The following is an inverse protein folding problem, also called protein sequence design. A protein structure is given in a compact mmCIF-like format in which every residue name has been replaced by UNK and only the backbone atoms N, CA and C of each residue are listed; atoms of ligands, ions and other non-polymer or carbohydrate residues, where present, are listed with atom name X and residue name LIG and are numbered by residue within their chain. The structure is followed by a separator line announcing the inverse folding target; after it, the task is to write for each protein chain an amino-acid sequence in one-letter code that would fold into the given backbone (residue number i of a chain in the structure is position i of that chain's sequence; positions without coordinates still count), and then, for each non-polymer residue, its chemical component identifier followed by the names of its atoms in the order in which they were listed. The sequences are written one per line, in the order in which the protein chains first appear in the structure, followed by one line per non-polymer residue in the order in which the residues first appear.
data_IF_054844148615
#
_entry.id   IF_054844148615
#
_cell.length_a   1.000
_cell.length_b   1.000
_cell.length_c   1.000
_cell.angle_alpha   90.00
_cell.angle_beta   90.00
_cell.angle_gamma   90.00
#
_symmetry.space_group_name_H-M   'P 1'
#
loop_
_entity.id
_entity.type
_entity.pdbx_description
1 polymer ?
#
# COMPACT_ATOMS: atom_id res chain seq x y z
N UNK A 1 -10.43 6.64 11.04
CA UNK A 1 -10.44 4.83 11.00
C UNK A 1 -11.35 4.08 10.06
N UNK A 2 -11.29 3.70 8.73
CA UNK A 2 -11.59 2.72 8.31
C UNK A 2 -11.24 1.12 8.53
N UNK A 3 -11.69 0.67 8.92
CA UNK A 3 -11.73 -0.75 8.95
C UNK A 3 -12.18 -2.11 8.15
N UNK A 4 -11.56 -2.78 7.80
CA UNK A 4 -11.35 -3.80 6.47
C UNK A 4 -11.57 -5.12 7.82
N UNK A 5 -12.74 -6.31 7.34
CA UNK A 5 -12.59 -7.29 8.16
C UNK A 5 -11.98 -8.54 7.31
N UNK A 6 -11.47 -9.16 8.08
CA UNK A 6 -10.66 -9.91 7.56
C UNK A 6 -11.08 -10.81 6.12
N UNK A 7 -10.95 -11.75 5.63
CA UNK A 7 -11.02 -11.90 3.91
C UNK A 7 -12.46 -10.60 2.33
N UNK A 8 -11.92 -9.49 3.15
CA UNK A 8 -12.72 -8.72 2.25
C UNK A 8 -11.82 -8.63 1.15
N UNK A 9 -12.80 -8.48 -0.11
CA UNK A 9 -11.94 -8.57 -1.15
C UNK A 9 -12.44 -6.70 -1.56
N UNK A 10 -11.23 -5.95 -2.51
CA UNK A 10 -11.70 -4.75 -3.15
C UNK A 10 -11.32 -4.89 -4.26
N UNK A 11 -12.53 -4.62 -5.33
CA UNK A 11 -11.51 -4.73 -6.99
C UNK A 11 -11.87 -3.25 -6.89
N UNK A 12 -10.77 -2.66 -7.57
CA UNK A 12 -10.78 -1.16 -7.94
C UNK A 12 -10.85 -0.94 -9.48
N UNK A 13 -11.09 0.29 -9.34
CA UNK A 13 -11.28 0.28 -11.09
C UNK A 13 -10.39 0.82 -11.90
N UNK A 14 -10.40 1.16 -13.18
CA UNK A 14 -9.46 1.55 -13.93
C UNK A 14 -8.22 3.08 -13.25
N UNK A 15 -7.61 3.74 -12.65
CA UNK A 15 -6.81 5.05 -12.29
C UNK A 15 -7.82 5.13 -10.97
N UNK A 16 -8.09 4.03 -10.30
CA UNK A 16 -8.15 4.60 -9.10
C UNK A 16 -7.36 4.58 -7.89
N UNK A 17 -7.43 5.66 -6.80
CA UNK A 17 -6.69 5.67 -5.47
C UNK A 17 -7.74 5.05 -4.37
N UNK A 18 -7.07 4.80 -3.37
CA UNK A 18 -7.74 4.49 -2.54
C UNK A 18 -6.59 5.83 -1.15
N UNK A 19 -7.12 7.10 -0.79
CA UNK A 19 -6.43 7.79 -0.20
C UNK A 19 -6.79 7.91 1.43
N UNK A 20 -5.88 8.17 2.10
CA UNK A 20 -5.91 8.26 3.50
C UNK A 20 -5.00 9.38 4.15
N UNK A 21 -5.33 10.43 4.00
CA UNK A 21 -4.73 11.08 4.06
C UNK A 21 -5.22 11.98 5.74
N UNK A 22 -3.75 12.76 6.26
CA UNK A 22 -4.20 13.52 7.73
C UNK A 22 -4.53 12.39 8.70
N UNK A 23 -3.86 13.06 9.92
CA UNK A 23 -3.93 12.48 11.30
C UNK A 23 -5.31 11.75 11.38
N UNK A 24 -6.24 12.30 11.00
CA UNK A 24 -7.57 11.90 11.59
C UNK A 24 -8.33 10.75 10.85
N UNK A 25 -7.41 10.22 9.72
CA UNK A 25 -7.67 9.36 8.71
C UNK A 25 -6.75 8.11 9.03
N UNK A 26 -7.30 6.68 9.29
CA UNK A 26 -6.54 5.55 9.66
C UNK A 26 -7.12 4.29 8.58
N UNK A 27 -6.21 3.54 8.04
CA UNK A 27 -6.62 2.33 7.43
C UNK A 27 -6.02 1.20 7.66
N UNK A 28 -7.29 0.83 8.58
CA UNK A 28 -7.21 -0.83 9.51
C UNK A 28 -7.39 -1.78 8.70
N UNK A 29 -6.31 -2.85 8.01
CA UNK A 29 -6.41 -3.49 6.85
C UNK A 29 -5.96 -4.81 7.73
N UNK A 30 -6.22 -5.63 8.49
CA UNK A 30 -5.80 -6.95 9.06
C UNK A 30 -6.60 -7.46 9.04
N UNK A 31 -6.20 -8.81 8.56
CA UNK A 31 -6.26 -9.90 7.99
C UNK A 31 -5.80 -11.16 8.94
N UNK A 32 -6.21 -12.42 8.11
CA UNK A 32 -5.55 -13.47 8.65
C UNK A 32 -5.27 -14.46 7.78
N UNK A 33 -4.01 -15.52 8.10
CA UNK A 33 -3.49 -16.06 7.28
C UNK A 33 -4.74 -16.66 6.29
N UNK A 34 -6.16 -17.39 6.67
CA UNK A 34 -6.75 -18.23 6.38
C UNK A 34 -7.60 -17.28 5.91
N UNK A 35 -7.53 -15.89 5.80
CA UNK A 35 -8.97 -15.07 5.43
C UNK A 35 -8.26 -13.76 5.06
N UNK A 36 -6.80 -13.88 4.37
CA UNK A 36 -6.42 -12.08 3.68
C UNK A 36 -7.45 -11.56 3.34
N UNK A 37 -7.37 -10.27 3.62
CA UNK A 37 -7.86 -8.88 2.91
C UNK A 37 -6.81 -8.67 1.12
N UNK A 38 -7.79 -8.59 0.38
CA UNK A 38 -7.35 -8.53 -1.15
C UNK A 38 -7.42 -7.08 -1.67
N UNK A 39 -6.78 -6.04 -2.24
CA UNK A 39 -6.74 -5.16 -2.86
C UNK A 39 -6.22 -5.52 -4.28
N UNK A 40 -7.20 -5.48 -5.25
CA UNK A 40 -6.88 -5.86 -6.89
C UNK A 40 -7.69 -5.01 -7.80
N UNK A 41 -6.85 -4.89 -8.95
CA UNK A 41 -7.89 -4.48 -9.64
C UNK A 41 -8.61 -5.41 -10.45
N UNK A 42 -9.91 -4.24 -11.17
CA UNK A 42 -11.03 -5.23 -11.77
C UNK A 42 -10.13 -5.96 -12.64
N UNK A 43 -9.42 -5.37 -13.55
CA UNK A 43 -8.48 -6.56 -14.55
C UNK A 43 -7.19 -6.43 -13.73
N UNK A 44 -7.00 -7.93 -13.92
CA UNK A 44 -5.22 -8.55 -13.77
C UNK A 44 -4.31 -8.19 -14.81
N UNK A 45 -4.16 -6.71 -14.75
CA UNK A 45 -2.96 -5.76 -15.51
C UNK A 45 -2.54 -4.79 -14.63
N UNK A 46 -1.37 -5.04 -14.39
CA UNK A 46 -0.10 -4.10 -13.94
C UNK A 46 -0.19 -2.74 -13.78
N UNK A 47 -0.72 -2.17 -12.86
CA UNK A 47 -0.43 -0.47 -13.12
C UNK A 47 -2.46 -0.36 -13.68
N UNK A 48 -2.90 -1.16 -13.06
CA UNK A 48 -4.63 -1.21 -14.02
C UNK A 48 -5.39 -0.11 -12.78
N UNK A 49 -5.11 0.45 -11.75
CA UNK A 49 -5.31 1.27 -9.94
C UNK A 49 -3.98 2.04 -9.78
N UNK A 50 -3.90 2.90 -9.36
CA UNK A 50 -3.20 3.83 -8.80
C UNK A 50 -2.13 3.22 -7.61
N UNK A 51 -3.07 3.26 -6.36
CA UNK A 51 -2.34 3.08 -5.02
C UNK A 51 -3.14 3.35 -3.86
N UNK A 52 -2.41 2.52 -2.86
CA UNK A 52 -2.91 2.67 -1.35
C UNK A 52 -2.15 4.17 -0.84
N UNK A 53 -2.66 5.15 -1.06
CA UNK A 53 -1.82 6.36 -0.90
C UNK A 53 -1.71 6.73 1.11
N UNK A 54 -0.89 6.83 1.74
CA UNK A 54 -0.97 7.07 2.96
C UNK A 54 -0.28 8.42 2.79
N UNK A 55 -0.90 9.90 3.11
CA UNK A 55 -0.45 10.96 2.99
C UNK A 55 -0.55 11.93 3.85
N UNK A 56 0.83 12.12 4.39
CA UNK A 56 0.08 12.89 5.85
C UNK A 56 -0.23 12.49 7.33
N UNK A 57 -0.52 10.77 7.35
CA UNK A 57 -0.73 10.71 8.36
C UNK A 57 -0.36 9.97 9.29
N UNK A 58 -0.23 10.17 10.32
CA UNK A 58 0.47 9.51 11.82
C UNK A 58 0.05 8.69 12.71
N UNK A 59 -1.23 8.28 11.71
CA UNK A 59 -2.52 7.54 12.37
C UNK A 59 -1.82 5.93 12.91
N UNK A 60 -1.65 5.51 13.94
CA UNK A 60 -0.60 4.30 14.31
C UNK A 60 -1.88 3.10 13.47
N UNK A 61 -3.24 3.67 13.26
CA UNK A 61 -4.13 2.61 12.60
C UNK A 61 -4.08 2.27 10.94
N UNK A 62 -2.79 2.73 10.89
CA UNK A 62 -2.44 2.32 9.11
C UNK A 62 -1.57 1.36 9.32
N UNK A 63 -2.12 0.05 9.17
CA UNK A 63 -2.00 -1.33 9.25
C UNK A 63 -2.16 -1.90 7.94
N UNK A 64 -1.42 -2.75 7.29
CA UNK A 64 -1.54 -3.75 6.23
C UNK A 64 -1.25 -5.10 6.68
N UNK A 65 -1.56 -5.72 7.29
CA UNK A 65 -1.52 -7.35 7.59
C UNK A 65 -2.20 -8.41 6.65
N UNK A 66 -1.65 -9.74 6.70
CA UNK A 66 -2.47 -10.73 6.48
C UNK A 66 -3.24 -10.27 4.97
N UNK A 67 -2.23 -9.32 4.10
CA UNK A 67 -3.18 -8.96 3.03
C UNK A 67 -2.61 -9.17 1.81
N UNK A 68 -3.27 -9.72 0.47
CA UNK A 68 -2.73 -8.93 -0.61
C UNK A 68 -2.70 -8.08 -0.87
N UNK A 69 -1.90 -7.00 -1.93
CA UNK A 69 -1.73 -5.92 -2.55
C UNK A 69 -1.60 -6.30 -4.26
N UNK A 70 -2.42 -6.25 -4.71
CA UNK A 70 -2.30 -6.74 -6.47
C UNK A 70 -2.42 -5.72 -7.58
N UNK A 71 -1.57 -5.82 -9.26
CA UNK A 71 -2.05 -5.43 -10.44
C UNK A 71 -2.47 -3.64 -10.23
N UNK A 72 -1.88 -3.20 -9.43
CA UNK A 72 -1.66 -1.65 -9.39
C UNK A 72 -0.56 -0.62 -9.30
N UNK A 73 -0.23 0.13 -8.81
CA UNK A 73 1.17 1.13 -9.43
C UNK A 73 1.17 1.81 -10.70
N UNK A 74 -0.13 2.92 -11.23
CA UNK A 74 -0.17 3.20 -12.28
C UNK A 74 0.55 4.00 -12.59
N UNK A 75 1.50 4.38 -13.55
CA UNK A 75 2.57 5.32 -14.29
C UNK A 75 1.86 6.71 -14.40
N UNK A 76 0.23 6.81 -14.40
CA UNK A 76 -0.13 7.99 -14.22
C UNK A 76 -0.49 8.38 -12.88
N UNK A 77 -0.73 9.80 -12.66
CA UNK A 77 -0.71 10.09 -11.59
C UNK A 77 0.34 10.54 -10.96
N UNK A 78 0.34 11.61 -9.75
CA UNK A 78 1.63 12.04 -9.11
C UNK A 78 2.97 11.15 -8.59
N UNK A 79 3.92 11.61 -8.68
CA UNK A 79 5.20 11.38 -8.78
C UNK A 79 5.77 10.48 -7.25
N UNK A 80 5.06 9.76 -7.02
CA UNK A 80 4.98 8.68 -5.95
C UNK A 80 5.02 7.26 -6.60
N UNK A 81 5.91 6.79 -6.91
CA UNK A 81 6.08 5.33 -7.55
C UNK A 81 5.99 4.02 -7.11
N UNK A 82 4.36 4.20 -6.52
CA UNK A 82 4.18 2.63 -5.93
C UNK A 82 2.98 2.20 -5.59
N UNK A 83 2.13 1.13 -5.89
CA UNK A 83 1.14 0.51 -5.26
C UNK A 83 0.70 1.01 -4.05
N UNK A 84 1.42 0.90 -2.93
CA UNK A 84 1.15 0.66 -1.36
C UNK A 84 2.77 2.47 -1.79
N UNK A 85 1.98 3.97 -1.53
CA UNK A 85 2.85 4.77 -1.03
C UNK A 85 2.53 5.20 0.13
N UNK A 86 3.81 5.69 1.16
CA UNK A 86 3.67 6.08 2.45
C UNK A 86 4.51 7.74 2.26
N UNK A 87 3.50 9.07 1.71
CA UNK A 87 4.81 10.30 1.90
C UNK A 87 4.07 11.25 2.51
N UNK A 88 5.09 12.25 2.75
CA UNK A 88 4.51 13.57 3.61
C UNK A 88 5.72 14.78 3.37
N UNK A 89 5.35 15.99 3.54
CA UNK A 89 6.15 16.83 3.19
C UNK A 89 7.32 16.97 4.60
N UNK A 90 6.73 17.01 5.64
CA UNK A 90 7.48 17.38 6.92
C UNK A 90 6.88 16.58 8.05
N UNK A 91 5.33 16.92 8.28
CA UNK A 91 4.24 16.13 9.47
C UNK A 91 4.98 15.03 9.53
N UNK A 92 5.10 13.83 8.22
CA UNK A 92 5.55 12.17 8.53
C UNK A 92 4.43 11.80 8.02
N UNK A 93 4.36 10.62 8.11
CA UNK A 93 3.91 9.24 7.40
C UNK A 93 4.21 8.41 8.28
N UNK A 94 2.69 7.70 9.08
CA UNK A 94 3.00 6.11 9.47
C UNK A 94 2.56 5.29 9.23
N UNK A 95 3.36 4.08 8.54
CA UNK A 95 2.54 3.08 7.95
C UNK A 95 3.19 1.46 8.55
N UNK A 96 2.60 0.25 9.03
CA UNK A 96 3.05 -1.05 9.44
C UNK A 96 2.56 -1.37 7.92
N UNK A 97 3.16 -2.64 7.25
CA UNK A 97 2.96 -3.67 6.19
C UNK A 97 3.81 -4.94 6.92
N UNK A 98 2.97 -6.18 7.13
CA UNK A 98 3.55 -7.43 7.67
C UNK A 98 2.68 -8.35 6.83
N UNK A 99 3.24 -9.66 7.07
CA UNK A 99 2.60 -10.80 6.35
C UNK A 99 2.10 -10.46 5.20
N UNK A 100 2.25 -9.47 4.21
CA UNK A 100 1.42 -8.88 3.09
C UNK A 100 2.13 -9.77 1.93
N UNK A 101 1.27 -10.38 0.82
CA UNK A 101 1.96 -10.26 -0.12
C UNK A 101 1.56 -9.31 -1.51
N UNK A 102 2.74 -8.80 -1.97
CA UNK A 102 2.90 -7.36 -3.19
C UNK A 102 3.34 -7.90 -4.05
N UNK A 103 2.50 -7.64 -5.11
CA UNK A 103 3.09 -8.00 -6.77
C UNK A 103 1.98 -7.48 -7.42
N UNK A 104 2.66 -7.48 -8.72
CA UNK A 104 2.22 -7.22 -9.62
C UNK A 104 1.97 -5.58 -10.03
N UNK A 105 2.94 -4.85 -9.09
CA UNK A 105 2.84 -3.41 -9.40
C UNK A 105 3.59 -3.14 -10.64
N UNK A 106 2.73 -1.74 -11.68
CA UNK A 106 3.73 -1.60 -12.84
C UNK A 106 4.54 -0.25 -12.55
N UNK A 107 4.83 -0.17 -11.13
CA UNK A 107 6.10 0.70 -10.19
C UNK A 107 7.03 -0.50 -9.20
N UNK A 108 6.83 0.18 -8.00
CA UNK A 108 7.50 -0.67 -7.02
C UNK A 108 6.39 -0.72 -6.21
N UNK A 109 6.47 -1.88 -5.53
CA UNK A 109 5.57 -2.52 -4.67
C UNK A 109 5.30 -1.92 -3.60
N UNK A 110 6.21 -1.00 -2.97
CA UNK A 110 5.84 -0.18 -1.82
C UNK A 110 7.34 1.01 -1.77
N UNK A 111 6.09 2.00 -1.87
CA UNK A 111 6.98 3.61 -2.10
C UNK A 111 7.01 4.44 -0.97
N UNK A 112 7.97 4.55 -0.32
CA UNK A 112 8.03 5.26 1.02
C UNK A 112 9.26 6.74 1.13
N UNK A 113 8.16 7.27 1.19
CA UNK A 113 8.96 9.09 1.10
C UNK A 113 9.74 9.00 2.51
N UNK A 114 10.64 10.09 2.34
CA UNK A 114 11.98 10.88 3.02
C UNK A 114 11.61 10.82 4.64
N UNK A 115 10.41 11.05 4.73
CA UNK A 115 9.52 11.40 6.51
C UNK A 115 8.89 10.08 6.83
N UNK A 116 8.65 8.72 6.05
CA UNK A 116 8.06 7.69 6.46
C UNK A 116 8.33 6.89 7.13
N UNK A 117 7.49 6.64 8.28
CA UNK A 117 7.77 5.86 9.44
C UNK A 117 7.16 4.74 9.22
N UNK A 118 8.26 3.76 9.50
CA UNK A 118 7.64 2.29 8.85
C UNK A 118 8.20 0.86 10.25
N UNK A 119 7.50 -0.09 9.74
CA UNK A 119 8.18 -1.09 10.50
C UNK A 119 9.83 -1.22 9.91
N UNK A 120 10.57 -1.68 10.76
CA UNK A 120 12.08 -1.99 10.33
C UNK A 120 11.90 -3.31 9.75
N UNK A 121 11.49 -4.41 9.90
CA UNK A 121 11.48 -5.69 8.74
C UNK A 121 10.22 -5.72 7.53
N UNK A 122 10.29 -4.36 7.41
CA UNK A 122 8.99 -4.41 6.23
C UNK A 122 9.51 -5.07 4.76
N UNK A 123 10.95 -5.49 4.63
CA UNK A 123 11.58 -5.83 3.38
C UNK A 123 11.46 -7.52 3.54
N UNK A 124 11.56 -7.93 4.95
CA UNK A 124 11.43 -9.37 5.16
C UNK A 124 10.04 -9.97 5.67
N UNK A 125 9.34 -8.91 6.04
CA UNK A 125 8.04 -9.66 6.70
C UNK A 125 6.60 -9.56 5.73
N UNK A 126 7.28 -9.66 4.45
CA UNK A 126 6.45 -9.57 3.35
C UNK A 126 7.00 -10.34 1.96
N UNK A 127 6.42 -10.66 0.82
CA UNK A 127 6.08 -11.43 0.08
C UNK A 127 6.40 -10.45 -1.03
N UNK A 128 7.44 -10.40 -1.54
CA UNK A 128 7.21 -9.68 -3.11
C UNK A 128 7.41 -10.31 -4.14
N UNK A 129 6.65 -10.22 -5.41
CA UNK A 129 6.60 -10.71 -6.82
C UNK A 129 6.31 -10.42 -7.91
N UNK A 130 7.10 -9.89 -9.09
CA UNK A 130 6.97 -9.19 -10.10
C UNK A 130 6.07 -7.70 -9.92
N UNK A 131 6.89 -6.77 -9.34
CA UNK A 131 6.98 -5.44 -9.26
C UNK A 131 8.15 -4.51 -9.68
N UNK A 132 7.73 -3.82 -11.22
CA UNK A 132 8.54 -3.13 -12.14
C UNK A 132 9.57 -2.68 -11.73
N UNK A 133 9.63 -1.87 -10.85
CA UNK A 133 10.70 -0.80 -10.74
C UNK A 133 11.36 -1.69 -8.99
N UNK A 134 11.10 -2.75 -8.54
CA UNK A 134 11.71 -3.57 -6.91
C UNK A 134 10.36 -3.74 -6.05
N UNK A 135 10.96 -3.75 -5.21
CA UNK A 135 10.10 -4.10 -3.67
C UNK A 135 9.46 -3.06 -2.83
N UNK A 136 11.10 -2.29 -2.39
CA UNK A 136 10.58 -1.67 -2.11
C UNK A 136 11.52 -0.29 -2.33
N UNK A 137 11.05 0.73 -2.51
CA UNK A 137 11.87 2.16 -2.51
C UNK A 137 11.68 2.78 -1.55
N UNK A 138 12.63 3.41 -0.98
CA UNK A 138 12.56 4.31 0.21
C UNK A 138 13.74 5.66 -0.41
N UNK A 139 13.00 6.38 0.08
CA UNK A 139 13.52 8.32 -0.38
C UNK A 139 14.40 8.91 0.38
N UNK A 140 16.01 8.57 0.17
CA UNK A 140 17.02 9.17 1.31
C UNK A 140 16.61 10.32 1.92
#
# INVERSE_FOLDING_TARGET
MWTLAPGVTLLLAKDTWISVDGDASGLHAVGTAQKPITFSGLEKTPGYWHALRFGGSLNPANAIENAVVEYGGSTGGGGEEGMITASSDSHGVKLSVKSATVRHSAQYGIWLGKFAQFNADIDSANTFTANTKGDVYKQP
#
